data_IF_504928080976
#
_entry.id   IF_504928080976
#
_cell.length_a   1.000
_cell.length_b   1.000
_cell.length_c   1.000
_cell.angle_alpha   90.00
_cell.angle_beta   90.00
_cell.angle_gamma   90.00
#
_symmetry.space_group_name_H-M   'P 1'
#
loop_
_entity.id
_entity.type
_entity.pdbx_description
1 polymer ?
#
# COMPACT_ATOMS: atom_id res chain seq x y z
N UNK A 1 6.74 -51.18 -1.39
CA UNK A 1 7.99 -50.52 -0.60
C UNK A 1 7.22 -49.46 -0.17
N UNK A 2 7.51 -49.75 1.49
CA UNK A 2 8.59 -50.44 2.35
C UNK A 2 10.04 -48.89 2.75
N UNK A 3 10.53 -48.79 3.56
CA UNK A 3 11.54 -48.18 4.33
C UNK A 3 11.44 -46.39 3.44
N UNK A 4 11.87 -45.61 4.35
CA UNK A 4 12.71 -45.75 5.57
C UNK A 4 11.89 -44.44 6.37
N UNK A 5 12.18 -44.84 7.32
CA UNK A 5 11.17 -44.11 8.77
C UNK A 5 12.29 -44.34 10.46
N UNK A 6 13.23 -44.54 10.51
CA UNK A 6 13.80 -44.64 11.79
C UNK A 6 15.53 -44.36 11.67
N UNK A 7 15.36 -42.85 11.87
CA UNK A 7 17.14 -41.86 12.19
C UNK A 7 17.53 -40.99 12.22
N UNK A 8 16.22 -40.57 13.86
CA UNK A 8 16.16 -39.72 14.44
C UNK A 8 16.13 -39.34 15.74
N UNK A 9 16.55 -40.45 16.37
CA UNK A 9 16.73 -40.53 18.08
C UNK A 9 18.24 -40.85 18.82
N UNK A 10 18.94 -40.53 17.90
CA UNK A 10 20.48 -41.04 18.51
C UNK A 10 21.15 -40.31 18.51
N UNK A 11 21.39 -38.89 17.91
CA UNK A 11 22.55 -37.74 17.96
C UNK A 11 21.84 -36.65 18.80
N UNK A 12 20.65 -36.36 19.76
CA UNK A 12 20.64 -35.81 20.41
C UNK A 12 20.94 -35.55 22.21
N UNK A 13 21.29 -37.11 22.55
CA UNK A 13 21.88 -37.59 23.87
C UNK A 13 23.28 -36.97 24.02
N UNK A 14 24.18 -36.64 23.11
CA UNK A 14 25.52 -36.68 22.90
C UNK A 14 25.97 -35.16 23.23
N UNK A 15 25.24 -34.62 23.01
CA UNK A 15 25.52 -32.78 23.09
C UNK A 15 25.43 -32.43 24.33
N UNK A 16 24.27 -32.67 25.30
CA UNK A 16 24.22 -31.97 26.41
C UNK A 16 25.11 -32.34 27.95
N UNK A 17 25.90 -33.63 27.45
CA UNK A 17 26.58 -33.92 28.60
C UNK A 17 28.30 -32.91 28.58
N UNK A 18 28.28 -32.24 27.29
CA UNK A 18 29.98 -31.28 27.68
C UNK A 18 29.66 -29.67 27.85
N UNK A 19 28.72 -29.62 28.14
CA UNK A 19 28.35 -28.60 28.97
C UNK A 19 28.55 -28.06 30.25
N UNK A 20 28.04 -29.01 31.60
CA UNK A 20 27.72 -28.99 32.31
C UNK A 20 29.13 -29.18 33.18
N UNK A 21 30.32 -29.34 32.80
CA UNK A 21 31.64 -29.77 33.39
C UNK A 21 32.08 -28.41 33.36
N UNK A 22 32.28 -27.45 32.72
CA UNK A 22 33.09 -25.45 32.28
C UNK A 22 32.07 -25.05 33.01
N UNK A 23 30.66 -25.45 34.09
CA UNK A 23 30.65 -23.99 35.08
C UNK A 23 30.61 -24.42 36.16
N UNK A 24 31.02 -25.30 36.91
CA UNK A 24 31.41 -25.53 38.24
C UNK A 24 33.68 -25.40 39.07
N UNK A 25 33.62 -24.37 37.95
CA UNK A 25 35.23 -23.76 38.08
C UNK A 25 35.57 -22.63 38.36
N UNK A 26 34.52 -21.54 38.58
CA UNK A 26 34.55 -20.04 38.14
C UNK A 26 33.77 -19.17 39.24
N UNK A 27 33.47 -20.47 40.59
CA UNK A 27 32.48 -19.64 41.41
C UNK A 27 33.37 -19.94 43.24
N UNK A 28 34.70 -18.92 42.83
CA UNK A 28 35.81 -19.12 44.65
C UNK A 28 36.52 -18.13 44.20
N UNK A 29 36.40 -16.75 44.62
CA UNK A 29 37.63 -15.86 45.36
C UNK A 29 36.32 -14.83 46.01
N UNK A 30 36.97 -14.16 46.94
CA UNK A 30 36.12 -13.59 48.39
C UNK A 30 36.67 -12.04 48.32
N UNK A 31 36.28 -11.22 48.73
CA UNK A 31 36.15 -9.90 49.79
C UNK A 31 35.19 -9.00 49.43
N UNK A 32 34.24 -8.48 50.65
CA UNK A 32 34.57 -7.82 51.97
C UNK A 32 34.24 -6.13 51.72
N UNK A 33 33.93 -5.23 52.76
CA UNK A 33 32.98 -5.28 53.48
C UNK A 33 31.41 -4.27 53.61
N UNK A 34 31.35 -2.98 54.16
CA UNK A 34 30.24 -2.69 55.14
C UNK A 34 28.84 -1.63 54.89
N UNK A 35 28.35 -1.80 55.50
CA UNK A 35 27.35 -0.94 56.03
C UNK A 35 25.84 -0.66 55.17
N UNK A 36 24.74 -1.19 56.06
CA UNK A 36 23.83 -0.40 57.17
C UNK A 36 23.19 0.46 56.43
N UNK A 37 21.48 0.24 56.61
CA UNK A 37 20.91 -0.28 57.89
C UNK A 37 19.15 -0.94 57.03
N UNK A 38 18.67 -1.32 58.15
CA UNK A 38 17.59 -1.79 58.05
C UNK A 38 16.04 -1.29 57.86
N UNK A 39 14.82 -1.64 57.54
CA UNK A 39 14.07 -2.30 58.28
C UNK A 39 12.73 -4.02 56.96
N UNK A 40 12.51 -4.55 58.21
CA UNK A 40 12.01 -5.99 57.96
C UNK A 40 10.31 -5.31 58.02
N UNK A 41 9.32 -6.74 57.26
CA UNK A 41 8.42 -7.21 57.66
C UNK A 41 8.27 -8.29 57.21
N UNK A 42 8.11 -8.99 57.78
CA UNK A 42 7.87 -10.49 57.71
C UNK A 42 6.32 -10.78 58.27
N UNK A 43 5.70 -11.19 57.03
CA UNK A 43 4.24 -12.12 57.57
C UNK A 43 4.46 -13.81 57.30
N UNK A 44 3.83 -14.47 57.91
CA UNK A 44 4.39 -16.31 58.17
C UNK A 44 2.94 -16.20 58.25
N UNK A 45 2.56 -17.14 57.28
CA UNK A 45 1.59 -18.38 57.16
C UNK A 45 1.87 -19.65 57.45
N UNK A 46 1.62 -20.45 58.47
CA UNK A 46 2.44 -21.94 58.13
C UNK A 46 2.11 -22.98 57.54
N UNK A 47 2.73 -24.12 57.67
CA UNK A 47 2.62 -25.26 56.46
C UNK A 47 1.74 -26.15 56.31
N UNK A 48 1.10 -26.70 55.46
CA UNK A 48 0.98 -28.22 55.13
C UNK A 48 1.25 -28.76 53.87
N UNK A 49 1.39 -30.04 53.54
CA UNK A 49 2.28 -30.62 52.61
C UNK A 49 3.23 -30.32 51.97
N UNK A 50 4.75 -30.22 52.25
CA UNK A 50 5.43 -29.95 51.19
C UNK A 50 5.63 -31.82 50.79
N UNK A 51 5.80 -32.07 49.59
CA UNK A 51 7.00 -33.39 49.32
C UNK A 51 6.83 -33.12 47.75
N UNK A 52 8.09 -33.02 47.07
CA UNK A 52 8.54 -33.04 45.30
C UNK A 52 7.07 -33.22 44.46
N UNK A 53 7.08 -32.23 43.45
CA UNK A 53 8.17 -32.32 42.31
C UNK A 53 8.48 -30.90 41.56
N UNK A 54 9.40 -30.80 41.25
CA UNK A 54 9.67 -29.78 40.13
C UNK A 54 9.66 -28.88 38.91
N UNK A 55 9.96 -27.72 38.52
CA UNK A 55 9.87 -27.37 37.29
C UNK A 55 9.15 -26.32 36.43
N UNK A 56 8.83 -25.11 37.23
CA UNK A 56 8.47 -24.20 36.77
C UNK A 56 9.49 -22.74 36.75
N UNK A 57 10.66 -23.31 36.14
CA UNK A 57 11.54 -22.05 35.36
C UNK A 57 11.97 -22.04 34.47
N UNK A 58 11.28 -21.93 33.28
CA UNK A 58 11.78 -21.71 31.54
C UNK A 58 11.14 -20.24 31.27
N UNK A 59 11.49 -19.05 31.10
CA UNK A 59 12.35 -18.90 30.22
C UNK A 59 11.50 -18.55 29.08
N UNK A 60 11.60 -16.69 28.80
CA UNK A 60 10.88 -16.19 27.71
C UNK A 60 11.56 -17.38 26.30
N UNK A 61 11.31 -18.29 25.73
CA UNK A 61 11.05 -17.94 24.03
C UNK A 61 10.03 -17.33 23.75
N UNK A 62 10.39 -16.06 22.94
CA UNK A 62 9.51 -15.99 21.61
C UNK A 62 10.26 -16.73 20.79
N UNK A 63 9.14 -17.27 20.53
CA UNK A 63 9.07 -18.60 19.34
C UNK A 63 8.77 -17.41 18.50
N UNK A 64 9.36 -17.14 17.04
CA UNK A 64 9.71 -15.97 16.38
C UNK A 64 8.41 -16.44 15.28
N UNK A 65 7.11 -16.70 15.14
CA UNK A 65 5.90 -17.10 14.33
C UNK A 65 6.51 -16.04 13.46
N UNK A 66 7.31 -16.40 12.52
CA UNK A 66 7.05 -15.78 11.24
C UNK A 66 5.82 -16.01 10.90
N UNK A 67 5.11 -14.96 10.55
CA UNK A 67 3.56 -15.19 10.16
C UNK A 67 3.80 -15.31 8.64
N UNK A 68 3.83 -16.04 8.04
CA UNK A 68 3.68 -16.18 6.97
C UNK A 68 2.18 -15.21 6.43
N UNK A 69 3.35 -14.65 5.49
CA UNK A 69 2.26 -13.28 4.98
C UNK A 69 1.18 -13.98 4.12
N UNK A 70 -0.32 -13.66 4.98
CA UNK A 70 -1.47 -13.85 4.23
C UNK A 70 -1.66 -12.91 2.41
N UNK A 71 -0.42 -13.68 1.91
CA UNK A 71 -0.33 -13.51 0.29
C UNK A 71 -2.10 -13.85 -0.30
N UNK A 72 -2.82 -13.27 -0.97
CA UNK A 72 -4.26 -13.65 -1.28
C UNK A 72 -3.49 -14.98 -2.42
N UNK A 73 -3.94 -15.65 -2.93
CA UNK A 73 -3.71 -17.01 -3.97
C UNK A 73 -3.75 -16.18 -5.10
N UNK A 74 -4.80 -14.71 -5.89
CA UNK A 74 -4.08 -14.04 -6.99
C UNK A 74 -3.21 -13.13 -7.07
N UNK A 75 -2.17 -12.91 -6.43
CA UNK A 75 -1.23 -12.28 -6.09
C UNK A 75 -0.06 -13.08 -7.20
N UNK A 76 0.09 -14.10 -6.95
CA UNK A 76 1.28 -14.78 -6.75
C UNK A 76 0.85 -15.98 -8.31
N UNK A 77 1.15 -15.59 -9.46
CA UNK A 77 0.47 -16.07 -10.34
C UNK A 77 2.17 -16.73 -10.95
N UNK A 78 1.62 -18.25 -11.62
CA UNK A 78 2.86 -18.90 -12.45
C UNK A 78 3.88 -18.02 -13.12
N UNK A 79 4.83 -18.09 -13.19
CA UNK A 79 5.80 -17.33 -14.40
C UNK A 79 6.19 -17.73 -15.43
N UNK A 80 6.59 -18.89 -15.32
CA UNK A 80 7.26 -19.54 -16.58
C UNK A 80 6.46 -20.59 -16.99
N UNK A 81 5.31 -20.65 -17.13
CA UNK A 81 3.69 -21.40 -17.24
C UNK A 81 3.49 -20.97 -18.39
N UNK A 82 2.90 -21.79 -19.49
CA UNK A 82 1.82 -21.70 -20.56
C UNK A 82 0.40 -20.86 -20.20
N UNK A 83 0.01 -19.87 -21.04
CA UNK A 83 -1.16 -19.83 -20.84
C UNK A 83 -2.29 -20.26 -19.94
N UNK A 84 -2.74 -21.97 -20.61
CA UNK A 84 -3.53 -23.18 -19.81
C UNK A 84 -3.30 -23.36 -18.44
N UNK A 85 -1.86 -23.32 -18.62
CA UNK A 85 -1.43 -23.85 -16.73
C UNK A 85 -1.85 -22.79 -15.66
N UNK A 86 -1.95 -21.32 -16.25
CA UNK A 86 -1.98 -20.31 -15.63
C UNK A 86 -3.62 -20.11 -15.39
N UNK A 87 -4.40 -20.51 -16.73
CA UNK A 87 -5.91 -20.36 -16.70
C UNK A 87 -6.06 -21.30 -15.66
N UNK A 88 -5.56 -22.77 -15.74
CA UNK A 88 -6.03 -24.31 -14.72
C UNK A 88 -5.54 -23.24 -13.13
N UNK A 89 -4.16 -22.79 -13.10
CA UNK A 89 -4.07 -22.22 -11.75
C UNK A 89 -5.08 -21.27 -10.97
N UNK A 90 -5.34 -20.56 -11.73
CA UNK A 90 -6.46 -19.20 -11.37
C UNK A 90 -7.77 -19.81 -11.10
N UNK A 91 -8.29 -20.70 -11.48
CA UNK A 91 -9.72 -21.47 -11.35
C UNK A 91 -10.18 -21.43 -10.45
N UNK A 92 -9.71 -22.27 -9.12
CA UNK A 92 -9.74 -22.48 -7.84
C UNK A 92 -9.48 -21.83 -6.74
N UNK A 93 -8.75 -20.63 -7.82
CA UNK A 93 -8.09 -19.75 -6.64
C UNK A 93 -9.13 -18.42 -7.18
N UNK A 94 -10.05 -18.44 -7.85
CA UNK A 94 -10.79 -17.42 -8.20
C UNK A 94 -12.21 -17.70 -6.93
N UNK A 95 -12.53 -18.57 -6.63
CA UNK A 95 -13.54 -19.03 -6.08
C UNK A 95 -13.31 -18.96 -4.57
N UNK A 96 -11.86 -19.19 -4.02
CA UNK A 96 -11.67 -19.26 -3.00
C UNK A 96 -11.26 -17.67 -2.23
N UNK A 97 -10.89 -16.67 -3.20
CA UNK A 97 -10.49 -15.59 -3.36
C UNK A 97 -11.23 -14.65 -2.24
N UNK A 98 -10.69 -14.01 -1.20
CA UNK A 98 -11.25 -13.09 -0.45
C UNK A 98 -11.44 -11.77 -1.13
N UNK A 99 -10.68 -11.05 -1.84
CA UNK A 99 -10.62 -10.23 -2.17
C UNK A 99 -11.81 -10.18 -3.09
N UNK A 100 -12.58 -11.08 -4.06
CA UNK A 100 -13.35 -10.90 -5.17
C UNK A 100 -15.21 -11.15 -4.58
N UNK A 101 -14.90 -11.89 -3.56
CA UNK A 101 -15.97 -12.66 -2.55
C UNK A 101 -16.80 -11.64 -2.42
N UNK A 102 -18.06 -11.38 -2.88
CA UNK A 102 -19.82 -10.87 -2.54
C UNK A 102 -20.01 -10.97 -1.36
N UNK A 103 -20.34 -9.86 -0.36
CA UNK A 103 -20.80 -10.41 0.59
C UNK A 103 -22.22 -9.30 1.33
N UNK A 104 -22.62 -9.04 2.43
CA UNK A 104 -23.79 -8.66 2.78
C UNK A 104 -23.14 -7.02 3.00
N UNK A 105 -21.98 -6.98 3.30
CA UNK A 105 -21.08 -5.92 3.76
C UNK A 105 -20.79 -5.35 2.45
N UNK A 106 -20.14 -5.79 1.32
CA UNK A 106 -19.25 -5.36 0.29
C UNK A 106 -20.78 -5.20 -0.90
N UNK A 107 -22.02 -5.66 -0.69
CA UNK A 107 -22.85 -5.30 -0.93
C UNK A 107 -23.44 -3.76 -1.39
N UNK A 108 -23.38 -3.33 0.45
CA UNK A 108 -22.95 -1.84 0.61
C UNK A 108 -22.76 -0.64 0.12
N UNK A 109 -21.50 -1.20 -1.06
CA UNK A 109 -20.50 -0.44 -1.25
C UNK A 109 -21.22 1.03 -1.99
N UNK A 110 -21.56 1.15 -2.64
CA UNK A 110 -21.60 2.04 -3.58
C UNK A 110 -22.80 2.89 -2.68
N UNK A 111 -23.87 2.52 -2.32
CA UNK A 111 -24.90 3.45 -0.89
C UNK A 111 -23.47 4.01 -0.21
N UNK A 112 -22.51 2.91 0.48
CA UNK A 112 -21.46 3.57 1.86
C UNK A 112 -21.19 4.71 0.88
N UNK A 113 -20.77 4.91 -0.04
CA UNK A 113 -19.63 6.06 -1.23
C UNK A 113 -20.81 7.35 -1.03
N UNK A 114 -21.95 6.88 -1.71
CA UNK A 114 -22.87 7.85 -2.43
C UNK A 114 -23.40 8.56 -1.25
N UNK A 115 -23.28 7.88 0.21
CA UNK A 115 -23.77 8.62 1.44
C UNK A 115 -22.93 9.20 2.04
N UNK A 116 -21.66 9.30 2.12
CA UNK A 116 -20.44 9.84 2.34
C UNK A 116 -19.98 11.00 1.88
N UNK A 117 -20.45 10.66 0.36
CA UNK A 117 -20.08 12.31 -0.48
C UNK A 117 -21.41 12.97 -0.24
N UNK A 118 -22.68 12.53 0.35
CA UNK A 118 -23.69 13.23 -0.07
C UNK A 118 -24.23 13.84 0.63
N UNK A 119 -23.83 12.83 2.69
CA UNK A 119 -23.69 13.77 3.77
C UNK A 119 -23.69 15.17 3.97
N UNK A 120 -24.22 16.28 4.19
CA UNK A 120 -24.61 17.72 4.33
C UNK A 120 -24.42 18.52 3.04
N UNK A 121 -25.62 17.99 2.15
CA UNK A 121 -26.90 18.89 0.95
C UNK A 121 -26.88 20.21 1.86
N UNK A 122 -27.30 20.48 3.34
CA UNK A 122 -28.04 21.00 4.12
C UNK A 122 -27.42 22.35 4.97
N UNK A 123 -25.77 21.88 4.98
CA UNK A 123 -25.10 22.47 6.09
C UNK A 123 -23.41 22.44 5.28
N UNK A 124 -23.10 23.49 4.53
CA UNK A 124 -22.39 24.19 3.45
C UNK A 124 -20.66 23.87 4.15
N UNK A 125 -20.14 23.87 5.21
CA UNK A 125 -18.89 23.54 5.77
C UNK A 125 -18.48 22.00 5.99
N UNK A 126 -19.64 21.41 5.94
CA UNK A 126 -19.21 19.40 5.91
C UNK A 126 -19.12 19.41 4.61
N UNK A 127 -19.40 19.60 3.66
CA UNK A 127 -19.68 19.25 2.19
C UNK A 127 -17.98 19.43 1.39
N UNK A 128 -17.52 17.66 1.20
CA UNK A 128 -16.36 17.33 0.44
C UNK A 128 -16.05 18.43 -0.61
N UNK A 129 -15.03 19.38 -0.70
CA UNK A 129 -14.49 20.13 -1.26
C UNK A 129 -14.27 19.37 -2.93
N UNK A 130 -13.48 18.41 -2.35
CA UNK A 130 -12.52 17.59 -3.21
C UNK A 130 -12.94 16.08 -2.77
N UNK A 131 -12.80 15.02 -3.67
CA UNK A 131 -13.23 13.83 -3.17
C UNK A 131 -12.11 12.68 -3.65
N UNK A 132 -11.37 12.21 -3.07
CA UNK A 132 -9.98 11.51 -3.17
C UNK A 132 -10.47 9.89 -3.58
N UNK A 133 -10.08 9.57 -4.54
CA UNK A 133 -9.88 8.10 -4.19
C UNK A 133 -8.43 7.06 -4.48
N UNK A 134 -8.48 6.28 -3.55
CA UNK A 134 -7.04 5.65 -3.02
C UNK A 134 -7.43 3.91 -3.51
N UNK A 135 -6.86 3.10 -4.05
CA UNK A 135 -6.96 1.64 -4.23
C UNK A 135 -6.08 1.24 -2.95
N UNK A 136 -6.42 0.33 -2.10
CA UNK A 136 -5.41 -0.86 -1.15
C UNK A 136 -6.08 -2.11 -1.43
N UNK A 137 -5.60 -2.58 -2.39
CA UNK A 137 -6.27 -4.46 -2.90
C UNK A 137 -4.88 -5.21 -2.02
N UNK A 138 -4.36 -5.46 -0.75
CA UNK A 138 -3.52 -5.98 0.02
C UNK A 138 -4.11 -6.35 0.48
N UNK A 139 -4.10 -8.25 1.11
CA UNK A 139 -4.74 -8.99 1.44
C UNK A 139 -3.89 -9.06 2.99
N UNK A 140 -2.93 -8.47 3.16
CA UNK A 140 -2.08 -8.55 4.13
C UNK A 140 -2.24 -6.89 4.63
N UNK A 141 -2.90 -7.06 6.25
CA UNK A 141 -3.23 -6.02 6.96
C UNK A 141 -2.52 -4.99 7.95
N UNK A 142 -1.21 -6.10 7.53
CA UNK A 142 0.03 -5.07 8.30
C UNK A 142 0.86 -4.44 7.16
N UNK A 143 0.47 -4.17 6.27
CA UNK A 143 1.36 -3.95 5.43
C UNK A 143 0.68 -2.43 4.91
N UNK A 144 -0.02 -2.15 5.04
CA UNK A 144 -0.73 -1.00 4.81
C UNK A 144 0.22 0.27 6.35
N UNK A 145 1.01 0.62 5.47
CA UNK A 145 2.54 0.90 6.61
C UNK A 145 2.09 2.33 6.73
N UNK A 146 3.05 2.69 7.84
CA UNK A 146 3.12 3.82 8.37
C UNK A 146 3.52 5.09 7.01
N UNK A 147 4.37 4.57 6.65
CA UNK A 147 4.39 5.27 5.13
C UNK A 147 2.78 5.69 4.26
N UNK A 148 2.03 4.79 4.25
CA UNK A 148 0.79 4.99 3.22
C UNK A 148 -0.06 6.15 4.01
N UNK A 149 0.11 5.72 5.55
CA UNK A 149 -0.65 7.10 6.01
C UNK A 149 0.17 8.38 5.94
N UNK A 150 1.06 8.31 5.79
CA UNK A 150 2.06 9.74 4.95
C UNK A 150 1.39 10.55 3.82
N UNK A 151 1.57 9.66 3.07
CA UNK A 151 0.33 10.31 1.33
C UNK A 151 -1.06 10.64 1.69
N UNK A 152 -1.65 9.54 2.82
CA UNK A 152 -3.18 10.18 3.30
C UNK A 152 -3.47 11.50 4.18
N UNK A 153 -2.08 11.40 5.19
CA UNK A 153 -2.38 12.53 6.06
C UNK A 153 -1.84 14.23 4.93
N UNK A 154 -0.97 13.64 4.14
CA UNK A 154 -0.61 15.12 2.82
C UNK A 154 -1.93 15.49 1.79
N UNK A 155 -2.95 14.71 1.73
CA UNK A 155 -4.14 14.52 1.21
C UNK A 155 -5.16 15.92 2.11
N UNK A 156 -5.10 15.57 3.61
CA UNK A 156 -5.89 16.52 4.08
C UNK A 156 -4.97 17.62 4.67
N UNK A 157 -3.71 17.52 4.50
CA UNK A 157 -3.16 18.79 4.64
C UNK A 157 -3.27 20.21 3.77
N UNK A 158 -3.27 19.33 2.85
CA UNK A 158 -3.44 20.11 1.26
C UNK A 158 -5.03 20.79 1.32
N UNK A 159 -5.93 19.85 1.34
CA UNK A 159 -7.30 19.53 1.37
C UNK A 159 -7.81 19.31 2.84
N UNK A 160 -7.58 20.01 4.00
CA UNK A 160 -8.67 20.04 5.07
C UNK A 160 -9.80 19.48 4.92
N UNK A 161 -10.86 20.17 4.11
CA UNK A 161 -11.89 19.99 3.58
C UNK A 161 -12.47 18.71 2.48
N UNK A 162 -11.15 18.48 1.95
CA UNK A 162 -10.97 16.99 1.28
C UNK A 162 -11.82 16.02 2.19
N UNK A 163 -12.19 14.96 1.08
CA UNK A 163 -12.96 13.72 1.90
C UNK A 163 -12.10 12.30 0.99
N UNK A 164 -11.49 11.71 1.79
CA UNK A 164 -10.72 10.40 1.17
C UNK A 164 -11.47 8.97 1.69
N UNK A 165 -12.01 8.46 0.24
CA UNK A 165 -12.36 6.80 0.24
C UNK A 165 -11.83 5.98 -0.43
N UNK A 166 -11.14 5.02 0.42
CA UNK A 166 -10.03 4.28 0.30
C UNK A 166 -10.94 2.88 0.05
N UNK A 167 -10.55 2.12 -1.43
CA UNK A 167 -11.33 1.14 -1.97
C UNK A 167 -10.39 -0.10 -1.40
N UNK A 168 -10.81 -0.77 -0.29
CA UNK A 168 -9.94 -1.38 0.57
C UNK A 168 -10.84 -2.57 0.86
N UNK A 169 -10.79 -3.89 1.08
CA UNK A 169 -11.28 -4.67 2.13
C UNK A 169 -10.72 -5.26 3.10
N UNK A 170 -9.19 -4.63 3.23
CA UNK A 170 -8.35 -4.58 4.38
C UNK A 170 -8.91 -3.73 5.34
N UNK A 171 -8.52 -2.49 4.65
CA UNK A 171 -8.80 -1.13 5.37
C UNK A 171 -10.70 -1.25 5.76
N UNK A 172 -11.36 -1.58 5.09
CA UNK A 172 -13.26 -1.91 5.89
C UNK A 172 -13.22 -3.29 6.64
N UNK A 173 -11.98 -3.03 7.80
CA UNK A 173 -12.20 -3.81 9.34
C UNK A 173 -11.81 -2.96 10.27
N UNK A 174 -12.38 -3.65 11.46
CA UNK A 174 -11.68 -3.02 12.94
C UNK A 174 -10.35 -2.18 12.78
N UNK A 175 -9.41 -3.30 12.28
CA UNK A 175 -7.87 -2.80 12.66
C UNK A 175 -7.73 -1.15 11.45
N UNK A 176 -8.23 -1.83 10.52
CA UNK A 176 -8.05 -0.70 9.48
C UNK A 176 -8.98 0.81 10.30
N UNK A 177 -9.81 0.55 11.03
CA UNK A 177 -10.40 1.96 11.60
C UNK A 177 -9.54 2.08 12.43
N UNK A 178 -8.86 1.24 13.24
CA UNK A 178 -7.98 1.95 14.40
C UNK A 178 -6.64 3.02 13.50
N UNK A 179 -6.09 2.73 12.58
CA UNK A 179 -5.49 2.90 11.30
C UNK A 179 -5.79 4.99 11.38
N UNK A 180 -6.74 4.69 11.06
CA UNK A 180 -7.48 6.10 10.04
C UNK A 180 -8.38 6.94 11.43
N UNK A 181 -8.85 6.07 12.72
CA UNK A 181 -9.19 6.95 13.78
C UNK A 181 -8.30 7.93 14.62
N UNK A 182 -6.84 8.50 14.41
CA UNK A 182 -6.08 9.23 14.66
C UNK A 182 -6.62 10.69 13.83
N UNK A 183 -7.05 10.31 12.28
CA UNK A 183 -7.51 11.22 11.22
C UNK A 183 -9.07 11.84 11.41
N UNK A 184 -10.12 10.70 11.91
CA UNK A 184 -11.63 11.06 12.00
C UNK A 184 -11.70 12.10 13.46
N UNK A 185 -11.01 11.96 14.55
CA UNK A 185 -11.09 12.54 15.63
C UNK A 185 -10.83 13.67 15.26
N UNK A 186 -9.79 14.15 14.41
CA UNK A 186 -9.41 15.64 14.20
C UNK A 186 -10.19 16.26 13.59
N UNK A 187 -11.56 15.45 12.75
CA UNK A 187 -12.56 15.53 11.92
C UNK A 187 -12.29 15.62 10.55
N UNK A 188 -11.02 15.05 10.29
CA UNK A 188 -11.06 14.36 8.69
C UNK A 188 -11.92 13.23 8.30
N UNK A 189 -12.75 14.02 6.86
CA UNK A 189 -13.33 12.42 6.48
C UNK A 189 -12.82 11.80 5.21
N UNK A 190 -12.52 10.48 6.32
CA UNK A 190 -12.32 9.31 5.70
C UNK A 190 -13.01 7.66 5.58
N UNK A 191 -13.20 7.32 4.59
CA UNK A 191 -14.11 6.40 4.64
C UNK A 191 -13.02 5.38 3.69
N UNK A 192 -12.95 4.22 4.48
CA UNK A 192 -12.23 2.89 4.21
C UNK A 192 -13.94 1.72 3.77
N UNK A 193 -13.92 1.47 2.55
CA UNK A 193 -15.25 0.64 1.81
C UNK A 193 -14.59 -0.57 1.42
N UNK A 194 -14.92 -1.46 1.56
CA UNK A 194 -14.41 -2.63 0.68
C UNK A 194 -15.33 -2.93 -0.94
N UNK A 195 -14.83 -3.08 -1.93
CA UNK A 195 -15.23 -2.60 -3.24
C UNK A 195 -15.96 -4.29 -3.47
N UNK A 196 -17.36 -4.67 -3.76
CA UNK A 196 -17.75 -5.47 -4.72
C UNK A 196 -17.36 -5.26 -6.61
N UNK A 197 -16.40 -6.17 -6.82
CA UNK A 197 -16.18 -6.07 -8.37
C UNK A 197 -16.90 -5.95 -9.27
N UNK A 198 -18.28 -7.40 -8.86
CA UNK A 198 -19.49 -7.02 -9.59
C UNK A 198 -20.44 -6.61 -9.79
N UNK A 199 -20.42 -5.48 -8.67
CA UNK A 199 -21.44 -3.91 -8.79
C UNK A 199 -20.48 -3.18 -9.25
N UNK A 200 -19.44 -2.92 -9.16
CA UNK A 200 -18.78 -1.70 -9.20
C UNK A 200 -18.59 -1.77 -10.70
N UNK A 201 -17.96 -3.27 -11.28
CA UNK A 201 -18.15 -3.38 -12.90
C UNK A 201 -18.98 -2.99 -13.76
N UNK A 202 -20.54 -3.38 -13.11
CA UNK A 202 -21.91 -3.09 -13.61
C UNK A 202 -21.58 -1.97 -14.78
N UNK A 203 -22.40 -2.37 -15.54
CA UNK A 203 -23.17 -1.29 -16.46
C UNK A 203 -21.77 -0.73 -16.94
N UNK A 204 -20.46 -1.49 -17.35
CA UNK A 204 -19.25 -0.59 -17.97
C UNK A 204 -18.27 -1.76 -18.67
N UNK A 205 -17.69 -1.34 -19.45
CA UNK A 205 -16.94 -2.56 -20.17
C UNK A 205 -16.02 -3.55 -19.37
N UNK A 206 -15.88 -3.34 -17.92
CA UNK A 206 -15.03 -3.76 -16.93
C UNK A 206 -16.27 -4.86 -16.74
N UNK A 207 -17.42 -5.17 -16.47
CA UNK A 207 -18.26 -6.38 -16.34
C UNK A 207 -17.69 -7.15 -17.61
N UNK A 208 -17.52 -7.36 -18.59
CA UNK A 208 -16.79 -8.11 -20.02
C UNK A 208 -15.75 -8.85 -19.12
N UNK A 209 -14.70 -8.12 -18.56
CA UNK A 209 -13.35 -8.39 -18.56
C UNK A 209 -13.54 -9.78 -16.90
N UNK A 210 -14.28 -8.88 -15.96
CA UNK A 210 -14.29 -9.64 -14.79
C UNK A 210 -14.84 -10.90 -14.80
N UNK A 211 -15.80 -11.27 -16.26
CA UNK A 211 -16.90 -11.90 -15.89
C UNK A 211 -15.89 -13.19 -16.99
N UNK A 212 -14.97 -12.60 -18.08
CA UNK A 212 -14.09 -13.05 -18.76
C UNK A 212 -13.01 -14.02 -18.17
N UNK A 213 -12.64 -13.47 -16.99
CA UNK A 213 -11.53 -14.01 -15.91
C UNK A 213 -12.07 -14.59 -15.55
N UNK A 214 -13.25 -14.81 -14.61
CA UNK A 214 -14.34 -16.21 -13.80
C UNK A 214 -14.13 -16.77 -14.88
N UNK A 215 -14.66 -17.34 -15.65
CA UNK A 215 -14.66 -17.95 -17.01
C UNK A 215 -13.47 -18.91 -16.99
N UNK A 216 -12.25 -18.07 -16.65
CA UNK A 216 -11.11 -18.36 -17.58
C UNK A 216 -11.08 -18.45 -18.95
N UNK A 217 -11.30 -17.23 -19.86
CA UNK A 217 -11.20 -17.17 -20.86
C UNK A 217 -10.05 -16.35 -21.24
N UNK A 218 -9.31 -15.82 -20.55
CA UNK A 218 -8.54 -15.09 -20.03
C UNK A 218 -6.99 -15.50 -19.59
N UNK A 219 -6.19 -15.61 -19.52
CA UNK A 219 -4.82 -15.79 -19.19
C UNK A 219 -4.41 -14.28 -18.31
N UNK A 220 -4.34 -14.87 -17.21
CA UNK A 220 -4.90 -13.76 -15.83
C UNK A 220 -2.70 -13.34 -15.91
N UNK A 221 -2.02 -13.97 -17.07
CA UNK A 221 -0.66 -13.32 -17.06
C UNK A 221 0.09 -13.52 -16.01
N UNK A 222 1.11 -13.19 -15.69
CA UNK A 222 2.62 -13.33 -14.53
C UNK A 222 2.48 -12.09 -13.71
N UNK A 223 1.46 -11.07 -14.46
CA UNK A 223 1.86 -9.98 -13.16
C UNK A 223 0.39 -10.08 -12.21
N UNK A 224 0.01 -9.61 -10.70
CA UNK A 224 -0.63 -9.97 -9.99
C UNK A 224 -1.84 -9.40 -10.12
N UNK A 225 -2.92 -10.25 -10.31
CA UNK A 225 -4.61 -9.97 -10.61
C UNK A 225 -4.77 -8.64 -9.78
N UNK A 226 -4.26 -8.55 -8.89
CA UNK A 226 -4.62 -7.54 -7.45
C UNK A 226 -4.31 -6.44 -7.87
N UNK A 227 -2.96 -6.36 -8.80
CA UNK A 227 -2.71 -5.40 -9.45
C UNK A 227 -3.26 -4.80 -10.34
N UNK A 228 -3.49 -5.44 -11.56
CA UNK A 228 -4.33 -5.63 -12.40
C UNK A 228 -5.95 -5.03 -12.15
N UNK A 229 -6.70 -5.15 -11.06
CA UNK A 229 -7.96 -4.71 -10.58
C UNK A 229 -7.41 -3.85 -9.88
N UNK A 230 -6.80 -3.47 -9.57
CA UNK A 230 -6.24 -2.06 -9.08
C UNK A 230 -6.17 -0.60 -10.18
N UNK A 231 -5.43 -1.60 -11.20
CA UNK A 231 -5.17 -0.59 -12.44
C UNK A 231 -6.62 -0.57 -12.86
N UNK A 232 -7.75 -1.23 -13.24
CA UNK A 232 -9.06 -1.28 -13.63
C UNK A 232 -9.50 -0.45 -12.41
N UNK A 233 -9.85 -0.65 -11.28
CA UNK A 233 -10.97 -0.08 -10.25
C UNK A 233 -10.24 1.50 -9.99
N UNK A 234 -9.44 1.99 -10.40
CA UNK A 234 -9.10 3.31 -10.13
C UNK A 234 -9.98 4.14 -11.65
N UNK A 235 -10.25 3.25 -12.84
CA UNK A 235 -10.60 3.87 -13.74
C UNK A 235 -11.86 4.17 -14.13
N UNK A 236 -12.51 2.77 -13.13
CA UNK A 236 -13.77 2.59 -12.70
C UNK A 236 -14.35 3.56 -11.86
N UNK A 237 -13.92 3.47 -10.46
CA UNK A 237 -13.95 4.41 -9.69
C UNK A 237 -14.61 6.04 -10.16
N UNK A 238 -13.61 6.62 -10.75
CA UNK A 238 -13.22 8.03 -11.34
C UNK A 238 -14.69 7.83 -12.12
N UNK A 239 -15.03 7.18 -13.42
CA UNK A 239 -16.17 6.60 -13.99
C UNK A 239 -17.31 7.11 -13.52
N UNK A 240 -17.56 6.24 -12.59
CA UNK A 240 -18.94 6.56 -11.71
C UNK A 240 -18.84 7.45 -10.38
N UNK A 241 -18.30 8.05 -9.80
CA UNK A 241 -18.04 9.54 -9.27
C UNK A 241 -17.57 10.46 -9.81
N UNK A 242 -16.78 10.40 -10.51
CA UNK A 242 -15.34 11.35 -10.83
C UNK A 242 -14.85 11.74 -9.44
N UNK A 243 -14.15 12.67 -9.72
CA UNK A 243 -12.88 13.65 -8.27
C UNK A 243 -11.12 12.97 -8.87
N UNK A 244 -10.92 12.74 -7.35
CA UNK A 244 -9.43 12.57 -7.74
C UNK A 244 -8.58 11.16 -7.68
N UNK A 245 -8.46 10.58 -8.07
CA UNK A 245 -7.42 9.34 -8.11
C UNK A 245 -6.16 9.49 -7.25
N UNK A 246 -5.67 8.82 -6.68
CA UNK A 246 -4.13 8.51 -6.07
C UNK A 246 -3.67 7.18 -6.06
N UNK A 247 -2.76 7.34 -6.04
CA UNK A 247 -1.97 5.73 -5.93
C UNK A 247 -1.11 5.98 -4.12
N UNK A 248 -1.33 5.19 -3.00
CA UNK A 248 -0.70 5.29 -1.47
C UNK A 248 0.44 5.47 -1.61
N UNK A 249 1.32 5.57 -2.42
CA UNK A 249 2.71 6.26 -2.18
C UNK A 249 2.61 7.59 -3.32
N UNK A 250 1.27 8.62 -3.35
CA UNK A 250 1.52 9.69 -3.76
C UNK A 250 1.42 10.83 -2.48
N UNK A 251 2.46 11.68 -2.36
CA UNK A 251 2.62 12.71 -1.46
C UNK A 251 1.77 14.11 -2.11
N UNK A 252 0.77 14.33 -1.76
CA UNK A 252 0.15 15.84 -2.26
C UNK A 252 0.42 17.05 -1.76
N UNK A 253 1.09 18.21 -2.07
CA UNK A 253 1.96 18.91 -2.01
C UNK A 253 1.04 20.36 -2.03
N UNK A 254 0.31 20.30 -2.56
CA UNK A 254 -0.67 21.86 -2.91
C UNK A 254 -2.31 21.01 -2.87
N UNK A 255 -2.97 22.12 -3.16
CA UNK A 255 -4.80 22.02 -3.77
C UNK A 255 -4.38 22.17 -5.10
N UNK A 256 -4.98 20.71 -5.59
CA UNK A 256 -5.75 20.60 -6.73
C UNK A 256 -6.99 20.38 -7.51
N UNK A 257 -7.79 21.29 -6.55
CA UNK A 257 -9.24 21.77 -6.73
C UNK A 257 -9.21 22.65 -7.89
N UNK A 258 -8.41 23.06 -8.75
CA UNK A 258 -8.17 23.89 -10.16
C UNK A 258 -8.24 22.90 -11.02
N UNK A 259 -7.87 21.57 -10.55
CA UNK A 259 -7.27 21.08 -11.86
C UNK A 259 -8.47 19.84 -12.38
N UNK A 260 -9.18 19.70 -13.67
CA UNK A 260 -9.82 19.04 -13.58
C UNK A 260 -9.76 18.71 -15.38
N UNK A 261 -10.19 17.04 -15.60
CA UNK A 261 -9.95 16.10 -16.27
C UNK A 261 -8.49 15.92 -17.04
N UNK A 262 -7.45 16.27 -16.28
CA UNK A 262 -6.08 15.88 -15.83
C UNK A 262 -5.58 14.74 -15.64
N UNK A 263 -3.99 14.41 -16.67
CA UNK A 263 -3.28 13.34 -16.32
C UNK A 263 -1.49 13.92 -16.26
N UNK A 264 -0.92 13.00 -15.26
CA UNK A 264 0.24 13.91 -15.39
C UNK A 264 1.38 12.84 -16.68
N UNK A 265 2.85 13.66 -17.04
CA UNK A 265 3.73 13.00 -17.85
C UNK A 265 4.70 12.46 -16.91
N UNK A 266 4.68 10.94 -16.68
CA UNK A 266 5.66 10.83 -15.90
C UNK A 266 7.24 10.34 -16.61
N UNK A 267 7.37 10.10 -17.82
CA UNK A 267 8.77 10.66 -18.91
C UNK A 267 8.48 11.19 -19.93
N UNK A 268 9.11 12.32 -20.29
CA UNK A 268 9.71 12.78 -21.56
C UNK A 268 10.09 12.05 -22.63
N UNK A 269 9.91 12.27 -23.74
CA UNK A 269 10.64 11.77 -24.66
C UNK A 269 12.14 11.85 -24.54
N UNK A 270 12.92 11.02 -24.90
CA UNK A 270 14.18 10.70 -25.09
C UNK A 270 14.78 9.73 -26.01
N UNK A 271 15.66 10.34 -27.56
CA UNK A 271 15.80 9.86 -28.53
C UNK A 271 16.97 9.09 -28.25
N UNK A 272 17.73 9.58 -27.53
CA UNK A 272 19.11 8.88 -27.86
C UNK A 272 18.59 7.54 -26.69
N UNK A 273 17.56 6.88 -26.26
CA UNK A 273 17.46 6.07 -25.41
C UNK A 273 15.91 5.30 -26.03
N UNK A 274 15.86 5.98 -27.32
CA UNK A 274 14.80 5.36 -28.02
C UNK A 274 13.19 4.95 -27.12
N UNK A 275 13.18 6.24 -26.33
CA UNK A 275 12.09 6.47 -25.60
C UNK A 275 10.81 7.53 -25.58
N UNK A 276 9.70 7.12 -26.11
CA UNK A 276 8.33 7.97 -26.16
C UNK A 276 8.00 8.52 -24.70
N UNK A 277 7.11 9.50 -25.24
CA UNK A 277 6.43 10.05 -23.88
C UNK A 277 5.42 9.16 -23.12
N UNK A 278 5.87 9.12 -21.78
CA UNK A 278 5.25 8.19 -21.00
C UNK A 278 3.59 9.08 -19.89
N UNK A 279 2.87 8.47 -19.71
CA UNK A 279 1.28 9.13 -18.77
C UNK A 279 1.45 8.25 -18.09
N UNK A 280 1.28 8.48 -16.59
CA UNK A 280 0.75 7.39 -15.69
C UNK A 280 -0.40 8.01 -15.12
N UNK A 281 -0.79 6.49 -14.50
CA UNK A 281 -2.31 6.43 -14.10
C UNK A 281 -2.26 6.72 -12.68
N UNK A 282 -1.10 6.50 -11.95
CA UNK A 282 -0.93 6.80 -10.22
C UNK A 282 -1.60 8.31 -9.69
N UNK A 283 -1.94 9.25 -10.84
CA UNK A 283 -2.72 10.53 -10.15
C UNK A 283 -3.52 10.52 -11.34
N UNK A 284 -5.08 10.32 -11.63
CA UNK A 284 -6.04 10.56 -12.00
C UNK A 284 -7.11 11.71 -11.61
N UNK A 285 -7.33 12.91 -12.33
CA UNK A 285 -8.21 14.25 -12.00
C UNK A 285 -9.37 13.95 -13.24
N UNK A 286 -10.42 13.32 -12.70
CA UNK A 286 -11.32 13.72 -13.87
C UNK A 286 -13.00 13.71 -13.07
N UNK A 287 -13.88 14.83 -14.20
CA UNK A 287 -15.27 14.50 -14.10
C UNK A 287 -15.91 13.17 -14.19
N UNK A 288 -17.02 12.76 -13.05
CA UNK A 288 -17.75 11.81 -13.88
C UNK A 288 -18.61 11.24 -14.98
N UNK A 289 -18.02 10.29 -15.19
CA UNK A 289 -18.77 9.63 -16.55
C UNK A 289 -17.89 10.29 -17.56
N UNK A 290 -16.66 11.10 -17.49
CA UNK A 290 -15.97 11.75 -18.53
C UNK A 290 -15.61 10.48 -19.63
N UNK A 291 -15.27 10.98 -21.08
CA UNK A 291 -15.46 9.62 -21.98
C UNK A 291 -13.83 9.10 -22.11
N UNK A 292 -13.03 10.25 -21.16
CA UNK A 292 -11.50 9.30 -21.51
C UNK A 292 -11.80 8.05 -20.31
N UNK A 293 -12.16 8.40 -19.92
CA UNK A 293 -12.19 6.85 -18.50
C UNK A 293 -12.89 5.78 -19.07
N UNK A 294 -14.09 6.03 -20.10
CA UNK A 294 -14.60 4.85 -21.11
C UNK A 294 -13.87 4.56 -21.84
N UNK A 295 -13.25 4.98 -22.42
CA UNK A 295 -11.82 4.85 -23.46
C UNK A 295 -10.90 4.22 -22.50
N UNK A 296 -10.38 4.63 -21.49
CA UNK A 296 -9.15 3.67 -20.57
C UNK A 296 -10.31 2.40 -20.52
N UNK A 297 -11.50 1.91 -20.07
CA UNK A 297 -11.53 0.84 -19.10
C UNK A 297 -11.94 0.06 -20.83
N UNK A 298 -12.11 0.36 -22.00
CA UNK A 298 -12.18 -0.08 -23.00
C UNK A 298 -11.40 -0.90 -23.69
N UNK A 299 -10.42 0.23 -23.88
CA UNK A 299 -8.49 -0.46 -23.63
C UNK A 299 -8.11 -1.63 -22.89
N UNK A 300 -8.70 -1.41 -21.91
CA UNK A 300 -8.48 -2.63 -20.60
C UNK A 300 -8.81 -3.60 -21.34
N UNK A 301 -9.85 -3.85 -21.29
CA UNK A 301 -10.96 -5.03 -21.72
C UNK A 301 -10.36 -5.36 -23.20
N UNK A 302 -10.05 -4.42 -24.09
CA UNK A 302 -9.83 -5.39 -25.58
C UNK A 302 -8.18 -5.47 -25.75
N UNK A 303 -7.31 -4.99 -24.59
CA UNK A 303 -5.77 -5.31 -25.08
C UNK A 303 -5.41 -5.84 -24.08
N UNK A 304 -6.14 -6.32 -22.91
CA UNK A 304 -5.33 -6.97 -21.51
C UNK A 304 -4.24 -8.01 -21.80
N UNK A 305 -3.53 -7.30 -21.14
CA UNK A 305 -2.53 -8.30 -21.08
C UNK A 305 -1.28 -8.14 -19.78
N UNK A 306 -1.61 -9.20 -18.83
CA UNK A 306 -1.41 -9.16 -17.41
C UNK A 306 0.19 -10.02 -17.32
N UNK A 307 0.83 -10.34 -18.50
CA UNK A 307 1.89 -10.91 -18.52
C UNK A 307 2.98 -9.45 -18.44
N UNK A 308 2.94 -8.10 -19.07
CA UNK A 308 3.73 -7.42 -19.12
C UNK A 308 3.08 -6.09 -18.23
N UNK A 309 4.17 -5.89 -17.26
CA UNK A 309 4.57 -4.73 -16.35
C UNK A 309 4.38 -3.25 -16.64
N UNK A 310 3.27 -2.52 -16.29
CA UNK A 310 2.81 -1.12 -16.71
C UNK A 310 1.51 -1.12 -18.23
N UNK A 311 1.61 -2.26 -18.79
CA UNK A 311 1.09 -2.72 -19.96
C UNK A 311 -0.94 -2.50 -19.35
N UNK A 312 -0.94 -2.57 -18.46
CA UNK A 312 -2.75 -1.94 -18.57
C UNK A 312 -2.67 -0.76 -17.26
N UNK A 313 -1.94 -0.39 -17.23
CA UNK A 313 -1.64 1.00 -16.47
C UNK A 313 -1.26 2.02 -17.30
N UNK A 314 0.02 2.45 -17.01
CA UNK A 314 0.61 3.80 -17.80
C UNK A 314 0.62 3.33 -19.20
N UNK A 315 1.11 2.44 -19.82
CA UNK A 315 1.08 2.08 -20.94
C UNK A 315 -0.20 2.19 -22.01
N UNK A 316 -1.04 1.97 -20.94
CA UNK A 316 -2.45 1.76 -21.23
C UNK A 316 -3.29 3.49 -21.96
N UNK A 317 -2.75 4.40 -20.53
CA UNK A 317 -3.19 5.62 -20.96
C UNK A 317 -2.45 6.02 -21.76
N UNK A 318 -1.32 5.86 -21.97
CA UNK A 318 -0.65 6.61 -22.87
C UNK A 318 -1.14 6.52 -24.03
N UNK A 319 -0.80 5.03 -24.34
CA UNK A 319 -1.52 4.62 -25.91
C UNK A 319 -2.82 5.63 -26.35
N UNK A 320 -3.62 5.38 -25.28
CA UNK A 320 -5.34 6.13 -25.63
C UNK A 320 -5.38 7.24 -25.75
N UNK A 321 -4.60 8.46 -25.08
CA UNK A 321 -4.01 9.82 -25.25
C UNK A 321 -3.53 10.06 -26.75
N UNK A 322 -2.54 9.30 -26.79
CA UNK A 322 -1.83 9.60 -28.06
C UNK A 322 -2.53 8.78 -29.05
N UNK A 323 -3.31 8.36 -29.67
CA UNK A 323 -4.39 7.73 -30.60
C UNK A 323 -5.67 8.52 -30.45
N UNK A 324 -5.57 9.54 -29.45
CA UNK A 324 -7.24 10.49 -29.02
C UNK A 324 -6.70 11.61 -30.05
N UNK A 325 -5.21 11.75 -30.49
CA UNK A 325 -5.23 13.05 -31.42
C UNK A 325 -6.23 13.12 -32.47
N UNK A 326 -7.25 12.85 -32.60
CA UNK A 326 -8.20 13.02 -34.18
C UNK A 326 -9.23 13.59 -33.42
N UNK A 327 -9.39 12.85 -32.25
CA UNK A 327 -11.05 13.74 -31.78
C UNK A 327 -10.78 14.64 -30.86
N UNK A 328 -11.13 16.10 -30.77
CA UNK A 328 -10.76 17.27 -30.42
C UNK A 328 -12.16 17.40 -29.26
N UNK A 329 -13.05 16.00 -29.66
CA UNK A 329 -14.45 16.56 -28.38
C UNK A 329 -14.17 16.25 -26.98
N UNK A 330 -13.10 15.40 -27.01
CA UNK A 330 -12.94 14.94 -25.56
C UNK A 330 -11.53 15.92 -25.07
N UNK A 331 -11.84 16.74 -24.38
CA UNK A 331 -11.16 17.63 -23.21
C UNK A 331 -10.30 16.44 -22.37
N UNK A 332 -8.65 16.95 -22.51
CA UNK A 332 -8.10 16.34 -21.19
C UNK A 332 -6.87 17.07 -21.32
N UNK A 333 -6.40 17.29 -20.15
CA UNK A 333 -5.34 18.39 -19.64
C UNK A 333 -4.06 17.58 -19.56
N UNK A 334 -2.94 17.07 -20.55
CA UNK A 334 -1.94 16.86 -19.97
C UNK A 334 -1.13 17.76 -19.57
N UNK A 335 -0.58 17.45 -17.96
CA UNK A 335 -0.30 17.83 -17.00
C UNK A 335 1.66 17.69 -17.72
N UNK A 336 2.57 18.68 -17.06
CA UNK A 336 3.90 18.30 -17.00
C UNK A 336 4.85 17.07 -16.01
N UNK A 337 5.46 16.93 -16.16
CA UNK A 337 6.68 15.70 -15.55
C UNK A 337 6.34 16.52 -14.07
N UNK A 338 6.38 17.58 -13.67
CA UNK A 338 7.14 18.71 -12.71
C UNK A 338 5.58 18.51 -11.74
N UNK A 339 4.72 18.43 -12.18
CA UNK A 339 2.94 18.05 -11.74
C UNK A 339 2.91 17.35 -10.77
N UNK A 340 3.13 16.16 -10.78
CA UNK A 340 3.36 14.67 -9.81
C UNK A 340 4.59 14.11 -10.01
N UNK A 341 5.47 14.08 -11.18
CA UNK A 341 6.65 12.85 -11.24
C UNK A 341 7.73 13.65 -11.36
N UNK A 342 7.87 14.95 -10.44
CA UNK A 342 9.32 15.38 -10.76
C UNK A 342 10.55 14.60 -10.43
N UNK A 343 10.34 13.99 -9.64
CA UNK A 343 11.57 12.59 -10.08
C UNK A 343 11.78 11.17 -10.47
N UNK A 344 11.97 10.79 -11.43
CA UNK A 344 11.90 9.36 -11.89
C UNK A 344 12.29 8.01 -10.81
N UNK A 345 11.48 7.11 -11.17
CA UNK A 345 11.85 5.72 -10.53
C UNK A 345 13.18 5.41 -10.43
N UNK A 346 13.95 5.74 -11.15
CA UNK A 346 15.62 5.58 -10.99
C UNK A 346 16.30 6.42 -10.38
N UNK A 347 15.89 7.42 -10.04
CA UNK A 347 16.49 8.64 -9.16
C UNK A 347 15.70 8.62 -7.56
N UNK A 348 14.74 8.13 -7.56
CA UNK A 348 13.95 8.37 -6.13
C UNK A 348 15.31 8.43 -5.39
N UNK A 349 15.71 7.31 -5.06
CA UNK A 349 16.46 6.48 -4.08
C UNK A 349 17.38 7.77 -3.25
N UNK A 350 18.16 9.03 -4.22
CA UNK A 350 18.70 9.41 -4.06
C UNK A 350 18.34 11.05 -2.93
N UNK A 351 16.49 10.74 -3.37
CA UNK A 351 15.80 11.97 -2.75
C UNK A 351 15.41 11.12 -1.13
N UNK A 352 15.74 9.74 -0.86
CA UNK A 352 15.49 8.94 0.58
C UNK A 352 16.87 9.35 1.54
N UNK A 353 17.66 9.71 1.06
CA UNK A 353 18.81 9.89 1.71
C UNK A 353 19.10 11.25 2.06
N UNK A 354 19.82 11.53 3.22
CA UNK A 354 20.65 12.81 3.77
C UNK A 354 21.68 12.94 3.30
N UNK A 355 22.10 14.06 2.63
CA UNK A 355 23.04 14.57 1.94
C UNK A 355 24.02 14.56 3.26
N UNK A 356 25.29 14.16 2.92
CA UNK A 356 26.26 14.47 3.63
C UNK A 356 27.51 15.61 3.43
N UNK A 357 27.45 15.71 2.46
CA UNK A 357 28.80 16.36 1.04
C UNK A 357 27.84 18.27 0.96
N UNK A 358 29.03 18.66 0.75
CA UNK A 358 28.28 20.07 0.69
C UNK A 358 27.17 20.19 -0.44
N UNK A 359 28.23 19.94 -1.34
CA UNK A 359 27.53 19.60 -2.40
C UNK A 359 26.50 18.88 -3.22
N UNK A 360 25.92 18.04 -2.30
CA UNK A 360 24.39 17.23 -2.09
C UNK A 360 23.91 17.98 -1.14
N UNK A 361 24.37 18.68 -0.59
CA UNK A 361 23.14 19.62 0.20
C UNK A 361 22.89 20.65 -0.36
N UNK A 362 23.69 21.57 -0.89
CA UNK A 362 22.75 22.37 -2.27
C UNK A 362 22.12 21.82 -3.14
N UNK A 363 22.43 20.38 -4.02
CA UNK A 363 21.79 19.60 -5.15
C UNK A 363 20.11 19.36 -4.19
N UNK A 364 20.76 18.80 -3.21
CA UNK A 364 19.09 18.44 -2.70
C UNK A 364 18.04 19.38 -1.79
N UNK A 365 18.50 21.06 -1.46
CA UNK A 365 18.35 22.31 -1.38
C UNK A 365 17.79 22.70 -2.83
N UNK A 366 18.38 22.56 -4.19
CA UNK A 366 17.89 22.68 -5.08
C UNK A 366 16.81 22.25 -5.73
N UNK A 367 16.61 20.81 -5.34
CA UNK A 367 15.45 19.57 -5.63
C UNK A 367 14.33 19.88 -4.74
N UNK A 368 14.23 20.22 -3.56
CA UNK A 368 13.63 20.17 -2.42
C UNK A 368 12.67 21.99 -3.10
N UNK A 369 13.36 23.26 -3.17
CA UNK A 369 12.98 24.04 -3.99
C UNK A 369 12.20 24.21 -5.15
N UNK A 370 12.80 22.97 -5.87
CA UNK A 370 12.21 22.27 -7.31
C UNK A 370 10.97 21.80 -7.14
N UNK A 371 10.45 21.18 -6.11
CA UNK A 371 9.29 20.27 -5.91
C UNK A 371 8.60 21.15 -5.22
N UNK A 372 9.01 22.17 -4.25
CA UNK A 372 7.94 22.88 -3.74
C UNK A 372 7.51 24.23 -4.28
N UNK A 373 8.22 24.45 -5.23
CA UNK A 373 7.99 25.53 -6.00
C UNK A 373 6.76 25.10 -7.26
N UNK A 374 6.85 24.27 -7.74
CA UNK A 374 6.48 23.77 -9.53
C UNK A 374 5.48 22.31 -8.91
N UNK A 375 5.35 21.31 -7.82
CA UNK A 375 4.57 19.85 -8.07
C UNK A 375 3.38 20.23 -7.35
N UNK A 376 2.59 19.72 -7.68
CA UNK A 376 0.92 19.39 -7.06
C UNK A 376 1.24 18.00 -5.99
N UNK A 377 1.89 17.35 -6.14
CA UNK A 377 2.69 16.20 -5.48
C UNK A 377 3.94 15.58 -6.07
N UNK A 378 4.29 14.36 -5.53
CA UNK A 378 5.25 13.40 -5.52
C UNK A 378 4.48 11.99 -5.31
N UNK A 379 5.03 11.47 -6.56
CA UNK A 379 4.83 9.66 -6.22
C UNK A 379 6.84 9.46 -5.82
N UNK A 380 6.07 8.34 -4.61
CA UNK A 380 7.42 7.64 -4.25
C UNK A 380 7.48 6.31 -4.57
N UNK A 381 7.34 5.79 -5.84
CA UNK A 381 7.98 4.51 -6.30
C UNK A 381 7.67 3.29 -5.81
N UNK A 382 6.93 3.07 -5.17
CA UNK A 382 6.93 1.79 -3.59
C UNK A 382 7.63 0.66 -4.24
N UNK A 383 6.87 0.41 -5.19
CA UNK A 383 8.01 -0.66 -6.02
C UNK A 383 9.57 -0.27 -5.76
N UNK A 384 10.01 0.12 -6.22
CA UNK A 384 11.37 0.58 -5.60
C UNK A 384 11.85 0.85 -4.25
N UNK A 385 10.92 2.21 -3.94
CA UNK A 385 11.08 2.63 -2.60
C UNK A 385 10.61 2.07 -1.49
N UNK A 386 9.83 1.16 -1.30
CA UNK A 386 8.86 0.28 0.17
C UNK A 386 10.37 -0.03 0.80
N UNK A 387 11.52 -0.14 0.09
CA UNK A 387 12.18 -1.01 1.46
C UNK A 387 13.75 -0.12 1.76
N UNK A 388 13.34 1.71 1.28
CA UNK A 388 14.66 2.71 1.58
C UNK A 388 14.18 2.87 3.09
N UNK A 389 14.88 3.36 3.81
CA UNK A 389 14.53 4.60 4.96
C UNK A 389 14.26 5.17 4.76
N UNK A 390 13.36 6.63 5.08
CA UNK A 390 13.32 7.85 5.42
C UNK A 390 14.38 8.37 6.05
N UNK A 391 15.11 8.96 5.73
CA UNK A 391 16.69 9.27 6.36
C UNK A 391 16.24 10.60 6.60
N UNK A 392 16.31 11.00 7.82
CA UNK A 392 16.23 12.51 8.90
C UNK A 392 16.78 13.40 7.89
N UNK A 393 16.12 14.52 7.37
CA UNK A 393 16.90 15.56 6.35
C UNK A 393 17.41 15.16 5.25
N UNK A 394 16.83 14.40 4.40
CA UNK A 394 16.29 13.41 3.59
C UNK A 394 15.06 14.59 2.72
N UNK A 395 15.25 14.71 1.36
CA UNK A 395 14.71 15.53 0.80
C UNK A 395 12.64 14.63 0.61
N UNK A 396 12.98 13.49 0.92
CA UNK A 396 11.60 13.30 1.19
C UNK A 396 10.93 12.98 2.77
N UNK A 397 12.22 13.31 3.32
CA UNK A 397 12.06 13.74 5.01
C UNK A 397 11.55 15.12 5.06
N UNK A 398 11.71 15.81 4.50
CA UNK A 398 11.51 17.29 4.84
C UNK A 398 10.34 18.17 4.22
N UNK A 399 9.86 17.38 3.09
CA UNK A 399 8.60 16.89 2.22
C UNK A 399 7.67 16.91 2.84
N UNK A 400 7.95 15.51 3.39
CA UNK A 400 6.69 14.30 4.68
C UNK A 400 6.56 15.37 5.96
N UNK A 401 7.51 16.21 6.80
CA UNK A 401 7.33 16.85 7.73
C UNK A 401 6.51 18.01 7.46
N UNK A 402 6.42 18.91 6.21
CA UNK A 402 6.29 20.06 5.76
C UNK A 402 4.37 19.70 5.80
N UNK A 403 4.59 18.32 5.66
CA UNK A 403 3.11 18.21 4.89
C UNK A 403 2.17 16.91 5.40
N UNK A 404 2.53 16.61 6.52
CA UNK A 404 2.05 15.40 8.00
C UNK A 404 0.90 16.30 8.36
N UNK A 405 0.58 15.87 9.34
CA UNK A 405 -0.13 16.07 10.29
C UNK A 405 -0.38 15.66 11.79
N UNK A 406 -0.14 14.08 12.07
CA UNK A 406 -0.08 13.37 12.80
C UNK A 406 1.65 13.37 12.85
N UNK A 407 2.35 13.17 11.78
CA UNK A 407 3.74 12.99 11.50
C UNK A 407 4.42 11.56 12.50
N UNK A 408 3.57 10.76 12.94
CA UNK A 408 3.93 9.16 14.06
C UNK A 408 4.99 8.71 12.65
N UNK A 409 6.31 8.11 13.67
CA UNK A 409 7.37 7.54 13.15
C UNK A 409 7.62 7.60 11.58
N UNK A 410 7.89 8.89 11.08
CA UNK A 410 8.12 9.18 9.85
C UNK A 410 9.77 8.33 9.37
N UNK A 411 10.60 8.58 10.35
CA UNK A 411 12.20 7.85 10.32
C UNK A 411 11.99 6.51 10.66
N UNK A 412 11.09 5.50 10.92
CA UNK A 412 11.21 4.42 11.45
C UNK A 412 11.19 3.33 10.29
N UNK A 413 11.68 2.45 10.17
CA UNK A 413 11.50 1.34 9.21
C UNK A 413 10.44 0.51 8.77
#
# INVERSE_FOLDING_TARGET
>A
MKTICSSIHTSITKLHLCVSLLAIFLYSFIYVQPWQHNHVDIVTINPTRIIMQSTIINQVHEENCISIELVDDLSMPPRHAKPEKRIAWLKPRLKNSKILQSTVKTRQFHDKIMRFISQDSDNNDTKCKVVFFMTWISPNKKLFAKRDLLSLESVFKAHPRGCMVILSKSMDSEPGWRLLEPLVSQGYRVLAVAPDFQLIFSNTPAEVWIKRLEAGLIDPGTIPITQNLSDLLRLVALYKYGGVYIDADVVILKDVSSLRNSIGIQTMENKSRNQGTTLNNAVLIFDKGHLMLLKFIEEFVNTFNGRRWGFNGPSLVTRVIYRRNRDKRIKVNVLPLTAFYPVNWRQIVDYFKKPILKNETNWAQEQLNRVNNKSYGIHLWNKVSRNLTIEEGSIIGKLILDHCIICQDIFIS
#
